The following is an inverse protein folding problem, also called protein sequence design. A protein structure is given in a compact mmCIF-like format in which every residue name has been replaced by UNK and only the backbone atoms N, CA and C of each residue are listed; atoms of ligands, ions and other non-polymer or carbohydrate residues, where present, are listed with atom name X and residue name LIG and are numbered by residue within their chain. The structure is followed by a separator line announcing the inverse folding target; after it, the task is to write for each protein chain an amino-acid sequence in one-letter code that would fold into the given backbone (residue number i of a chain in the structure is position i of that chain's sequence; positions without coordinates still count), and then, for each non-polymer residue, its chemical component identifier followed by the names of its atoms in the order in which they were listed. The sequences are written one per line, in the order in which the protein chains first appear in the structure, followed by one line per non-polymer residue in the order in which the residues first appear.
data_IF_600873870755
#
_entry.id   IF_600873870755
#
_cell.length_a   1.000
_cell.length_b   1.000
_cell.length_c   1.000
_cell.angle_alpha   90.00
_cell.angle_beta   90.00
_cell.angle_gamma   90.00
#
_symmetry.space_group_name_H-M   'P 1'
#
loop_
_entity.id
_entity.type
_entity.pdbx_description
1 polymer ?
#
# COMPACT_ATOMS: atom_id res chain seq x y z
N UNK A 1 -10.44 -17.43 1.47
CA UNK A 1 -11.82 -17.02 0.60
C UNK A 1 -11.64 -15.43 1.08
N UNK A 2 -11.62 -14.35 -0.28
CA UNK A 2 -12.58 -13.46 0.40
C UNK A 2 -13.39 -13.17 0.49
N UNK A 3 -14.32 -13.02 1.44
CA UNK A 3 -15.43 -13.52 1.75
C UNK A 3 -16.71 -12.68 1.29
N UNK A 4 -17.78 -13.60 1.43
CA UNK A 4 -19.32 -12.90 0.82
C UNK A 4 -19.39 -11.49 1.76
N UNK A 5 -18.57 -11.19 2.94
CA UNK A 5 -18.59 -10.05 3.40
C UNK A 5 -18.43 -8.54 2.47
N UNK A 6 -18.00 -8.66 1.81
CA UNK A 6 -17.67 -7.29 0.97
C UNK A 6 -18.86 -7.47 -0.16
N UNK A 7 -19.49 -7.61 -0.22
CA UNK A 7 -20.94 -7.90 -1.24
C UNK A 7 -21.74 -6.82 -0.90
N UNK A 8 -22.02 -6.26 -1.22
CA UNK A 8 -23.13 -4.76 -1.40
C UNK A 8 -21.81 -3.70 -0.37
N UNK A 9 -21.30 -4.00 0.39
CA UNK A 9 -20.53 -3.13 1.20
C UNK A 9 -20.19 -1.69 0.93
N UNK A 10 -20.40 -0.74 1.67
CA UNK A 10 -20.31 0.37 1.32
C UNK A 10 -19.01 0.86 1.78
N UNK A 11 -17.87 1.20 1.07
CA UNK A 11 -16.36 1.54 1.42
C UNK A 11 -15.90 2.78 0.60
N UNK A 12 -15.39 3.88 1.57
CA UNK A 12 -14.67 5.00 1.03
C UNK A 12 -13.02 4.85 1.15
N UNK A 13 -12.66 5.00 -0.25
CA UNK A 13 -11.21 4.88 -0.24
C UNK A 13 -10.46 6.30 -0.23
N UNK A 14 -9.47 6.95 0.70
CA UNK A 14 -8.89 7.84 0.31
C UNK A 14 -7.72 7.75 -0.88
N UNK A 15 -7.41 8.17 -1.76
CA UNK A 15 -6.06 7.91 -2.93
C UNK A 15 -6.30 6.74 -3.75
N UNK A 16 -7.54 7.00 -3.88
CA UNK A 16 -7.87 5.87 -4.89
C UNK A 16 -7.59 6.19 -6.31
N UNK A 17 -7.07 7.27 -7.03
CA UNK A 17 -6.02 7.78 -7.76
C UNK A 17 -4.58 7.10 -8.23
N UNK A 18 -4.32 6.67 -6.81
CA UNK A 18 -3.20 6.60 -6.49
C UNK A 18 -2.82 4.83 -6.95
N UNK A 19 -1.77 4.21 -7.14
CA UNK A 19 -0.82 2.98 -7.68
C UNK A 19 -2.12 2.17 -6.68
N UNK A 20 -1.81 2.03 -5.13
CA UNK A 20 -2.36 1.29 -3.98
C UNK A 20 -3.85 1.40 -4.35
N UNK A 21 -4.30 2.55 -4.10
CA UNK A 21 -5.53 2.74 -4.09
C UNK A 21 -6.37 2.48 -5.64
N UNK A 22 -5.57 2.27 -6.72
CA UNK A 22 -5.84 2.02 -7.78
C UNK A 22 -6.32 0.38 -7.80
N UNK A 23 -5.76 -0.56 -7.68
CA UNK A 23 -5.27 -1.89 -6.98
C UNK A 23 -6.51 -2.06 -6.61
N UNK A 24 -6.33 -1.51 -5.26
CA UNK A 24 -7.47 -1.70 -3.88
C UNK A 24 -8.99 -1.37 -4.81
N UNK A 25 -9.66 -0.29 -5.78
CA UNK A 25 -10.58 -0.18 -6.09
C UNK A 25 -10.89 -0.86 -7.10
N UNK A 26 -9.89 -1.89 -7.82
CA UNK A 26 -10.43 -2.66 -8.63
C UNK A 26 -11.04 -4.25 -8.31
N UNK A 27 -9.66 -4.25 -7.35
CA UNK A 27 -10.18 -5.57 -6.20
C UNK A 27 -11.53 -5.99 -5.54
N UNK A 28 -11.75 -4.66 -4.65
CA UNK A 28 -13.05 -4.28 -4.01
C UNK A 28 -14.29 -4.57 -4.98
N UNK A 29 -14.19 -3.43 -6.21
CA UNK A 29 -15.42 -3.86 -7.54
C UNK A 29 -15.80 -5.52 -7.43
N UNK A 30 -14.54 -5.94 -8.14
CA UNK A 30 -14.54 -7.63 -8.18
C UNK A 30 -15.32 -8.68 -6.87
N UNK A 31 -14.97 -7.55 -5.62
CA UNK A 31 -15.88 -8.49 -4.86
C UNK A 31 -16.85 -8.26 -4.55
N UNK A 32 -17.25 -7.36 -5.32
CA UNK A 32 -19.37 -6.66 -5.14
C UNK A 32 -19.31 -5.60 -3.98
N UNK A 33 -18.50 -4.64 -3.71
CA UNK A 33 -18.25 -3.52 -2.73
C UNK A 33 -18.99 -2.43 -3.76
N UNK A 34 -19.68 -1.87 -3.11
CA UNK A 34 -19.67 -0.02 -3.26
C UNK A 34 -18.98 0.73 -2.80
N UNK A 35 -18.20 0.94 -3.94
CA UNK A 35 -16.90 1.72 -3.81
C UNK A 35 -16.79 3.03 -3.79
N UNK A 36 -16.64 4.10 -2.90
CA UNK A 36 -16.40 5.66 -3.15
C UNK A 36 -15.19 5.74 -2.69
N UNK A 37 -14.50 6.71 -3.89
CA UNK A 37 -12.96 7.69 -3.97
C UNK A 37 -12.94 8.92 -3.77
N UNK A 38 -11.92 9.17 -2.97
CA UNK A 38 -11.67 10.42 -2.48
C UNK A 38 -10.36 10.86 -2.69
N UNK A 39 -9.71 11.60 -3.75
CA UNK A 39 -8.35 12.14 -3.84
C UNK A 39 -8.09 13.47 -4.59
N UNK A 40 -7.06 13.72 -4.66
CA UNK A 40 -6.37 14.50 -6.20
C UNK A 40 -6.28 13.52 -7.28
N UNK A 41 -6.14 14.57 -8.56
CA UNK A 41 -5.89 14.04 -9.93
C UNK A 41 -4.69 13.51 -9.67
N UNK A 42 -4.54 11.93 -10.28
CA UNK A 42 -3.32 11.21 -10.45
C UNK A 42 -1.90 12.32 -11.35
N UNK A 43 -0.82 12.10 -10.40
CA UNK A 43 0.11 12.98 -10.48
C UNK A 43 1.15 12.20 -11.53
N UNK A 44 0.81 11.23 -11.79
CA UNK A 44 2.03 10.61 -13.20
C UNK A 44 1.21 10.75 -14.40
N UNK A 45 1.74 10.89 -15.61
CA UNK A 45 1.21 10.47 -16.77
C UNK A 45 2.38 9.24 -17.67
N UNK A 46 1.69 8.16 -17.75
CA UNK A 46 0.86 7.11 -17.73
C UNK A 46 0.68 7.06 -16.45
N UNK A 47 -0.75 7.02 -15.39
CA UNK A 47 -1.13 6.22 -14.87
C UNK A 47 -2.31 4.92 -14.34
N UNK A 48 -2.18 4.33 -13.10
CA UNK A 48 -2.89 2.96 -13.22
C UNK A 48 -4.43 3.74 -13.69
N UNK A 49 -4.80 4.42 -12.40
CA UNK A 49 -6.18 5.18 -12.41
C UNK A 49 -7.27 5.31 -14.37
N UNK A 50 -6.35 5.94 -14.95
CA UNK A 50 -6.90 6.18 -16.17
C UNK A 50 -6.52 4.85 -17.13
N UNK A 51 -5.55 4.40 -17.22
CA UNK A 51 -5.26 3.28 -18.03
C UNK A 51 -5.76 2.36 -17.71
N UNK A 52 -6.34 1.73 -16.43
CA UNK A 52 -7.79 0.43 -16.56
C UNK A 52 -9.02 0.80 -15.92
N UNK A 53 -9.15 2.00 -16.50
CA UNK A 53 -10.61 2.90 -15.96
C UNK A 53 -11.28 2.54 -14.67
N UNK A 54 -10.14 2.63 -13.52
CA UNK A 54 -10.49 2.23 -12.37
C UNK A 54 -12.14 3.02 -12.13
N UNK A 55 -12.20 5.03 -12.91
CA UNK A 55 -13.38 5.78 -12.17
C UNK A 55 -14.24 4.80 -12.96
N UNK A 56 -14.71 4.08 -13.46
CA UNK A 56 -15.66 2.75 -14.27
C UNK A 56 -16.55 2.53 -13.18
N UNK A 57 -17.41 2.63 -12.71
CA UNK A 57 -18.34 1.72 -11.47
C UNK A 57 -17.87 2.12 -9.96
N UNK A 58 -17.25 3.24 -9.49
CA UNK A 58 -17.01 3.81 -8.39
C UNK A 58 -17.85 5.23 -8.50
N UNK A 59 -17.92 5.79 -7.07
CA UNK A 59 -18.27 6.93 -6.87
C UNK A 59 -16.86 7.63 -6.42
N UNK A 60 -16.24 8.57 -8.14
CA UNK A 60 -14.63 8.92 -7.70
C UNK A 60 -15.44 10.93 -7.67
N UNK A 61 -14.60 11.13 -6.37
CA UNK A 61 -14.62 12.72 -5.95
C UNK A 61 -13.12 12.79 -6.41
N UNK A 62 -12.85 13.94 -7.38
CA UNK A 62 -11.54 14.42 -7.16
C UNK A 62 -11.22 15.59 -5.99
N UNK A 63 -10.04 15.94 -4.85
CA UNK A 63 -10.72 16.93 -3.42
C UNK A 63 -9.41 16.47 -2.87
N UNK A 64 -8.66 17.87 -2.07
CA UNK A 64 -7.63 17.56 -1.25
C UNK A 64 -8.29 17.18 -0.09
N UNK A 65 -7.51 15.75 0.49
CA UNK A 65 -7.57 15.12 1.53
C UNK A 65 -7.40 16.54 3.00
N UNK A 66 -6.84 17.72 2.61
CA UNK A 66 -6.99 19.11 3.77
C UNK A 66 -8.22 19.34 4.10
N UNK A 67 -8.71 19.10 2.69
CA UNK A 67 -10.13 20.08 2.69
C UNK A 67 -11.31 19.37 3.72
N UNK A 68 -11.29 19.63 4.87
CA UNK A 68 -12.14 18.94 5.92
C UNK A 68 -13.44 18.97 5.81
N UNK A 69 -14.10 20.16 4.99
CA UNK A 69 -15.73 20.65 4.64
C UNK A 69 -15.49 19.67 3.52
N UNK A 70 -14.87 19.51 2.31
CA UNK A 70 -15.23 18.68 1.42
C UNK A 70 -15.24 17.21 1.60
N UNK A 71 -14.14 16.95 1.77
CA UNK A 71 -14.04 15.33 2.71
C UNK A 71 -15.18 14.83 3.83
N UNK A 72 -15.47 15.76 4.63
CA UNK A 72 -16.66 15.59 5.23
C UNK A 72 -17.79 15.03 4.34
N UNK A 73 -18.43 16.14 3.54
CA UNK A 73 -19.26 15.77 2.50
C UNK A 73 -19.52 14.61 1.90
N UNK A 74 -18.04 14.83 1.47
CA UNK A 74 -17.76 13.09 0.54
C UNK A 74 -18.58 11.91 1.16
N UNK A 75 -17.58 11.71 2.50
CA UNK A 75 -18.12 10.38 3.46
C UNK A 75 -19.52 10.62 3.86
N UNK A 76 -19.99 11.59 4.31
CA UNK A 76 -21.66 11.98 4.49
C UNK A 76 -22.86 11.23 3.12
N UNK A 77 -22.00 11.80 2.61
CA UNK A 77 -22.92 11.15 1.13
C UNK A 77 -23.17 9.79 0.93
N UNK A 78 -21.56 9.49 0.97
CA UNK A 78 -21.77 7.75 0.55
C UNK A 78 -22.13 6.80 1.61
N UNK A 79 -22.17 7.71 3.03
CA UNK A 79 -22.51 6.74 4.31
C UNK A 79 -21.97 5.61 4.48
N UNK A 80 -20.53 5.25 4.51
CA UNK A 80 -19.66 3.92 4.12
C UNK A 80 -19.35 3.22 5.26
N UNK A 81 -19.31 2.03 5.56
CA UNK A 81 -19.41 1.31 6.62
C UNK A 81 -17.69 1.13 6.98
N UNK A 82 -16.77 0.93 5.88
CA UNK A 82 -15.46 0.52 5.65
C UNK A 82 -14.53 1.85 5.10
N UNK A 83 -13.64 2.46 5.47
CA UNK A 83 -13.02 3.62 5.22
C UNK A 83 -10.98 2.82 5.16
N UNK A 84 -10.68 3.12 4.03
CA UNK A 84 -9.35 2.80 3.77
C UNK A 84 -8.96 4.29 3.85
N UNK A 85 -7.49 4.47 4.36
CA UNK A 85 -6.99 6.27 4.06
C UNK A 85 -5.46 5.66 3.30
N UNK A 86 -5.64 5.92 1.73
CA UNK A 86 -4.12 5.61 1.32
C UNK A 86 -4.10 6.70 0.90
N UNK A 87 -4.21 8.05 0.80
CA UNK A 87 -4.05 9.03 0.65
C UNK A 87 -2.49 9.63 1.20
N UNK A 88 -1.93 9.98 0.41
CA UNK A 88 -0.50 10.32 0.94
C UNK A 88 0.65 11.33 0.25
N UNK A 89 1.28 11.76 0.39
CA UNK A 89 2.49 12.06 -0.39
C UNK A 89 3.36 11.05 -0.03
N UNK A 90 3.89 10.24 -0.78
CA UNK A 90 4.46 8.90 -0.55
C UNK A 90 5.86 8.52 -1.28
N UNK A 91 6.83 9.69 -1.92
CA UNK A 91 8.08 9.55 -2.05
C UNK A 91 9.10 10.56 -1.12
N UNK A 92 10.14 9.95 -0.82
CA UNK A 92 11.00 10.49 -0.01
C UNK A 92 11.97 11.70 -0.38
N UNK A 93 11.94 11.98 -1.65
CA UNK A 93 12.97 12.83 -2.59
C UNK A 93 11.87 13.94 -2.27
N UNK A 94 10.67 13.77 -2.56
CA UNK A 94 9.64 15.29 -2.86
C UNK A 94 9.32 15.33 -1.05
N UNK A 95 9.63 14.84 -0.49
CA UNK A 95 9.07 15.14 0.86
C UNK A 95 10.41 16.20 1.81
N UNK A 96 11.82 15.99 0.80
CA UNK A 96 12.95 16.56 1.21
C UNK A 96 12.52 18.44 0.50
N UNK A 97 12.33 18.30 -0.80
CA UNK A 97 12.08 19.38 -1.38
C UNK A 97 10.63 20.00 -0.97
N UNK A 98 9.42 19.47 -0.55
CA UNK A 98 8.59 20.18 0.43
C UNK A 98 7.59 19.28 1.74
N UNK A 99 9.16 19.81 3.33
CA UNK A 99 8.51 18.89 4.07
C UNK A 99 7.40 19.41 4.51
N UNK A 100 6.72 20.43 4.24
CA UNK A 100 5.55 21.00 5.10
C UNK A 100 4.20 20.33 4.16
N UNK A 101 4.42 20.34 2.96
CA UNK A 101 3.34 19.93 2.16
C UNK A 101 3.63 18.21 2.59
N UNK A 102 4.53 17.79 3.07
CA UNK A 102 4.71 16.09 3.68
C UNK A 102 3.45 15.89 4.57
N UNK A 103 4.22 17.02 5.50
CA UNK A 103 3.46 16.52 6.88
C UNK A 103 1.75 17.13 6.36
N UNK A 104 1.57 17.96 5.88
CA UNK A 104 -0.30 19.00 6.06
C UNK A 104 -0.32 17.31 5.02
N UNK A 105 -0.22 16.86 4.29
CA UNK A 105 -0.75 15.65 3.60
C UNK A 105 -0.76 14.08 5.11
N UNK A 106 0.20 14.52 5.16
CA UNK A 106 0.73 12.63 5.63
C UNK A 106 0.02 12.95 7.35
N UNK A 107 0.39 14.06 7.78
CA UNK A 107 0.11 13.88 9.19
C UNK A 107 -1.14 14.33 9.64
N UNK A 108 -2.03 15.87 8.86
CA UNK A 108 -2.90 16.35 9.25
C UNK A 108 -4.02 16.12 8.18
N UNK A 109 -3.63 15.59 6.90
CA UNK A 109 -4.75 14.75 6.11
C UNK A 109 -5.37 13.40 7.25
N UNK A 110 -4.27 12.37 7.58
CA UNK A 110 -4.86 11.84 8.82
C UNK A 110 -5.98 12.05 9.47
N UNK A 111 -5.48 13.28 10.41
CA UNK A 111 -6.25 13.90 11.22
C UNK A 111 -7.63 14.19 10.74
N UNK A 112 -7.41 15.28 9.50
CA UNK A 112 -8.74 15.50 8.36
C UNK A 112 -9.89 14.33 8.49
N UNK A 113 -9.32 13.20 7.81
CA UNK A 113 -10.07 11.73 7.99
C UNK A 113 -10.64 11.46 8.96
N UNK A 114 -9.73 11.11 10.09
CA UNK A 114 -10.37 10.75 11.32
C UNK A 114 -11.35 11.61 12.08
N UNK A 115 -11.08 13.07 11.87
CA UNK A 115 -12.29 14.01 12.67
C UNK A 115 -13.44 14.13 11.38
N UNK A 116 -13.36 13.74 9.88
CA UNK A 116 -14.30 13.80 9.39
C UNK A 116 -15.15 12.34 9.54
N UNK A 117 -14.78 10.72 9.91
CA UNK A 117 -15.10 9.96 10.49
C UNK A 117 -16.04 10.31 11.66
N UNK A 118 -15.56 10.85 12.74
CA UNK A 118 -16.49 11.58 13.48
C UNK A 118 -18.23 12.06 13.49
N UNK A 119 -17.98 12.37 12.45
CA UNK A 119 -19.55 13.08 11.28
C UNK A 119 -20.11 11.85 10.94
N UNK A 120 -19.63 10.70 11.06
CA UNK A 120 -20.58 9.95 10.10
C UNK A 120 -20.99 8.40 10.59
N UNK A 121 -21.72 7.77 11.51
CA UNK A 121 -22.42 7.23 12.16
C UNK A 121 -22.40 5.78 11.65
N UNK A 122 -22.40 5.94 10.12
CA UNK A 122 -22.51 4.17 9.97
C UNK A 122 -20.92 3.51 9.55
N UNK A 123 -19.87 4.60 9.84
CA UNK A 123 -18.61 3.88 10.21
C UNK A 123 -18.25 2.74 10.73
N UNK A 124 -17.99 1.84 10.50
CA UNK A 124 -17.47 0.51 12.03
C UNK A 124 -15.48 0.27 11.55
N UNK A 125 -15.31 0.02 10.81
CA UNK A 125 -13.80 -0.14 10.55
C UNK A 125 -12.98 1.21 9.56
N UNK A 126 -12.18 1.16 10.36
CA UNK A 126 -11.08 2.69 9.41
C UNK A 126 -9.62 1.84 9.58
N UNK A 127 -8.98 1.24 8.46
CA UNK A 127 -7.40 1.20 8.01
C UNK A 127 -6.89 2.46 7.57
N UNK A 128 -6.15 2.80 8.26
CA UNK A 128 -4.75 3.98 8.05
C UNK A 128 -3.73 3.24 7.44
N UNK A 129 -3.56 3.37 6.07
CA UNK A 129 -2.22 3.30 5.89
C UNK A 129 -0.71 3.83 5.92
N UNK A 130 -0.01 3.04 6.63
CA UNK A 130 1.29 3.84 6.93
C UNK A 130 2.01 3.32 6.06
N UNK A 131 3.19 3.05 6.83
CA UNK A 131 4.84 2.99 5.95
C UNK A 131 5.55 1.67 7.02
N UNK A 132 6.34 0.95 6.51
CA UNK A 132 7.88 0.17 7.10
C UNK A 132 8.39 1.25 8.05
N UNK A 133 8.61 2.44 7.08
CA UNK A 133 9.40 3.65 7.43
C UNK A 133 8.84 4.74 8.61
N UNK A 134 7.71 4.08 9.16
CA UNK A 134 7.53 4.55 10.24
C UNK A 134 8.73 4.59 11.75
N UNK A 135 9.12 3.77 11.69
CA UNK A 135 9.63 2.89 12.69
C UNK A 135 11.28 4.15 12.38
N UNK A 136 11.49 4.12 13.98
CA UNK A 136 12.97 4.87 14.39
C UNK A 136 14.00 3.38 13.72
N UNK A 137 14.64 4.19 12.17
CA UNK A 137 15.51 2.81 11.59
C UNK A 137 16.91 2.88 12.70
N UNK A 138 16.69 1.64 13.37
CA UNK A 138 18.90 1.70 13.99
C UNK A 138 19.69 0.60 13.00
N UNK A 139 19.31 0.41 11.81
CA UNK A 139 20.08 -0.88 11.23
C UNK A 139 20.62 -1.88 11.59
N UNK A 140 19.29 -2.43 12.32
CA UNK A 140 19.71 -3.89 13.47
C UNK A 140 19.50 -5.03 12.36
N UNK A 141 19.73 -6.38 13.07
CA UNK A 141 19.00 -6.85 11.80
C UNK A 141 18.06 -7.31 12.17
N UNK A 142 17.23 -7.45 13.71
CA UNK A 142 15.99 -7.80 13.71
C UNK A 142 14.80 -7.02 12.92
N UNK A 143 13.75 -7.65 12.21
CA UNK A 143 12.33 -6.89 12.00
C UNK A 143 11.88 -5.70 12.88
N UNK A 144 11.62 -4.98 12.49
CA UNK A 144 10.08 -4.13 13.47
C UNK A 144 8.69 -4.70 13.33
N UNK A 145 8.82 -4.99 15.03
CA UNK A 145 7.59 -4.94 15.22
C UNK A 145 6.43 -4.03 15.89
N UNK A 146 5.01 -4.08 15.76
CA UNK A 146 4.15 -3.10 15.77
C UNK A 146 4.48 -2.48 17.21
N UNK A 147 4.89 -2.67 18.57
CA UNK A 147 5.33 -2.05 19.29
C UNK A 147 6.78 -1.27 19.48
N UNK A 148 7.74 -1.63 18.33
CA UNK A 148 8.83 -0.68 18.43
C UNK A 148 8.72 0.92 18.45
N UNK A 149 9.81 1.23 18.63
CA UNK A 149 9.95 2.80 18.74
C UNK A 149 9.67 3.04 17.13
N UNK A 150 8.50 4.48 17.04
CA UNK A 150 8.33 4.92 16.16
C UNK A 150 9.08 6.04 16.20
N UNK A 151 9.86 6.36 14.62
CA UNK A 151 10.37 7.87 14.11
C UNK A 151 11.12 7.73 12.49
N UNK A 152 11.12 8.26 11.98
CA UNK A 152 11.63 8.34 10.88
C UNK A 152 13.01 9.36 10.76
N UNK A 153 14.03 9.31 9.92
CA UNK A 153 15.04 10.28 9.63
C UNK A 153 14.75 11.53 8.50
N UNK A 154 13.97 11.08 7.45
CA UNK A 154 13.68 11.71 6.56
C UNK A 154 12.30 12.31 6.98
N UNK A 155 12.10 13.90 6.49
CA UNK A 155 11.01 14.09 6.60
C UNK A 155 9.67 13.15 6.15
N UNK A 156 9.32 12.74 4.90
CA UNK A 156 8.57 11.17 4.61
C UNK A 156 7.97 10.68 5.77
N UNK A 157 9.66 9.60 6.17
CA UNK A 157 9.24 8.42 7.22
C UNK A 157 9.15 9.02 8.53
N UNK A 158 9.34 10.29 9.01
CA UNK A 158 8.58 10.99 9.85
C UNK A 158 7.47 11.45 10.00
N UNK A 159 6.65 11.95 9.06
CA UNK A 159 5.57 12.07 8.81
C UNK A 159 4.61 10.96 9.08
N UNK A 160 4.81 9.63 8.15
CA UNK A 160 4.16 8.34 8.49
C UNK A 160 4.40 8.08 9.64
N UNK A 161 5.40 7.99 10.86
CA UNK A 161 5.50 7.96 12.11
C UNK A 161 3.83 8.68 12.85
N UNK A 162 3.94 10.39 12.55
CA UNK A 162 3.45 11.01 13.25
C UNK A 162 1.80 10.44 12.79
N UNK A 163 1.41 10.00 11.14
CA UNK A 163 0.13 9.44 11.02
C UNK A 163 -0.05 8.40 12.57
N UNK A 164 0.56 7.71 12.28
CA UNK A 164 0.94 6.55 13.58
C UNK A 164 0.30 7.23 15.01
N UNK A 165 0.82 8.10 15.25
CA UNK A 165 0.81 9.30 16.92
C UNK A 165 -0.24 9.58 16.46
N UNK A 166 -1.03 10.34 15.56
CA UNK A 166 -2.43 10.92 15.61
C UNK A 166 -3.52 10.01 15.61
N UNK A 167 -2.73 8.49 14.32
CA UNK A 167 -4.07 7.53 14.83
C UNK A 167 -4.48 7.13 16.13
N UNK A 168 -3.34 6.50 16.86
CA UNK A 168 -2.81 6.23 18.37
C UNK A 168 -3.82 7.07 19.31
N UNK A 169 -3.88 8.66 19.22
CA UNK A 169 -4.40 9.54 19.61
C UNK A 169 -5.80 9.70 19.86
N UNK A 170 -6.00 9.61 18.30
CA UNK A 170 -7.70 9.62 18.18
C UNK A 170 -8.51 8.51 18.88
N UNK A 171 -7.65 7.91 18.70
CA UNK A 171 -8.43 6.06 19.01
C UNK A 171 -8.70 5.83 20.65
N UNK A 172 -7.73 6.81 21.43
CA UNK A 172 -7.49 6.70 22.48
C UNK A 172 -8.83 8.12 22.99
N UNK A 173 -8.68 8.58 22.29
CA UNK A 173 -9.51 9.72 22.85
C UNK A 173 -11.29 10.11 22.36
N UNK A 174 -11.23 9.63 21.05
CA UNK A 174 -12.49 9.72 20.55
C UNK A 174 -13.01 8.56 20.38
N UNK A 175 -12.22 7.25 20.41
CA UNK A 175 -12.98 6.33 19.75
C UNK A 175 -12.31 4.84 20.88
N UNK A 176 -12.23 5.57 22.11
CA UNK A 176 -11.95 4.57 23.41
C UNK A 176 -12.61 3.17 23.32
N UNK A 177 -11.94 1.91 23.78
CA UNK A 177 -12.12 0.56 23.35
C UNK A 177 -13.39 0.31 24.61
N UNK A 178 -13.11 0.82 25.59
CA UNK A 178 -13.73 0.83 26.76
C UNK A 178 -15.58 1.43 26.37
N UNK A 179 -15.89 2.06 25.22
CA UNK A 179 -16.64 3.31 24.89
C UNK A 179 -16.73 2.84 23.41
N UNK A 180 -16.63 1.15 23.30
CA UNK A 180 -16.72 0.69 21.83
C UNK A 180 -18.43 0.77 21.64
N UNK A 181 -19.54 0.09 22.27
CA UNK A 181 -20.76 0.12 22.08
C UNK A 181 -21.25 1.54 21.96
N UNK A 182 -20.82 2.41 22.35
CA UNK A 182 -21.11 3.86 22.08
C UNK A 182 -20.75 4.11 20.63
N UNK A 183 -19.95 4.66 20.09
CA UNK A 183 -19.71 4.77 18.71
C UNK A 183 -19.23 3.72 17.72
N UNK A 184 -19.28 2.40 18.00
CA UNK A 184 -18.90 1.55 16.96
C UNK A 184 -17.70 1.84 15.61
N UNK A 185 -16.70 2.07 16.25
CA UNK A 185 -15.80 2.49 15.50
C UNK A 185 -14.74 1.47 15.72
N UNK A 186 -14.31 0.70 15.11
CA UNK A 186 -12.72 0.13 15.31
C UNK A 186 -12.17 0.43 14.31
N UNK A 187 -10.67 1.23 14.88
CA UNK A 187 -9.66 1.62 14.23
C UNK A 187 -8.28 1.10 14.18
N UNK A 188 -7.05 0.85 13.27
CA UNK A 188 -6.36 0.17 12.71
C UNK A 188 -5.33 0.81 11.73
N UNK A 189 -4.38 0.60 12.66
CA UNK A 189 -3.23 1.48 11.21
C UNK A 189 -2.41 -0.30 10.63
N UNK A 190 -2.15 0.24 9.44
CA UNK A 190 -1.65 -1.25 8.31
C UNK A 190 0.19 -0.69 8.17
N UNK A 191 0.87 -1.38 8.22
CA UNK A 191 2.50 -1.22 7.71
C UNK A 191 2.53 -2.14 6.94
N UNK A 192 3.49 -1.61 5.98
CA UNK A 192 3.56 -2.21 4.99
C UNK A 192 4.81 -1.66 3.99
N UNK A 193 6.36 -2.34 3.64
CA UNK A 193 7.56 -1.85 2.78
C UNK A 193 7.46 -1.79 1.84
N UNK A 194 7.95 -1.87 0.93
CA UNK A 194 8.64 -1.82 -0.60
C UNK A 194 7.48 -2.50 -1.15
N UNK A 195 6.28 -1.62 -1.89
CA UNK A 195 5.29 -2.20 -2.87
C UNK A 195 5.41 -2.48 -3.82
N UNK A 196 5.40 -3.34 -4.62
CA UNK A 196 5.64 -3.36 -6.18
C UNK A 196 4.53 -3.86 -6.81
N UNK A 197 4.47 -3.62 -7.87
CA UNK A 197 3.02 -3.85 -9.10
C UNK A 197 3.10 -3.11 -10.16
N UNK A 198 2.30 -4.08 -11.56
CA UNK A 198 1.95 -3.08 -12.67
C UNK A 198 1.10 -1.87 -12.17
N UNK A 199 1.84 -0.62 -13.06
CA UNK A 199 0.65 0.60 -12.90
C UNK A 199 1.44 1.71 -11.76
N UNK A 200 2.58 1.38 -11.26
CA UNK A 200 3.12 2.49 -10.68
C UNK A 200 4.07 3.05 -11.44
N UNK A 201 3.92 4.26 -12.15
CA UNK A 201 4.53 5.10 -12.74
C UNK A 201 5.41 6.17 -12.13
N UNK A 202 5.15 6.30 -10.54
CA UNK A 202 5.95 7.67 -9.87
C UNK A 202 7.43 7.30 -10.22
N UNK A 203 8.20 8.51 -10.28
CA UNK A 203 9.52 8.87 -10.28
C UNK A 203 10.09 8.23 -8.93
N UNK A 204 11.75 7.84 -8.93
CA UNK A 204 11.99 7.76 -7.76
C UNK A 204 11.51 5.97 -7.19
N UNK A 205 10.79 5.41 -8.27
CA UNK A 205 10.51 4.11 -7.60
C UNK A 205 11.41 3.07 -8.53
N UNK A 206 12.27 2.36 -7.94
CA UNK A 206 13.20 1.17 -8.58
C UNK A 206 12.55 0.47 -9.81
N UNK A 207 11.46 0.01 -9.54
CA UNK A 207 10.47 -1.02 -10.61
C UNK A 207 10.01 -0.68 -11.84
N UNK A 208 9.60 0.85 -11.49
CA UNK A 208 9.02 2.14 -12.48
C UNK A 208 10.37 2.60 -13.32
N UNK A 209 11.27 2.77 -12.65
CA UNK A 209 12.96 3.34 -12.88
C UNK A 209 12.95 2.24 -13.96
N UNK A 210 13.25 0.50 -14.11
CA UNK A 210 13.74 0.09 -14.58
C UNK A 210 12.89 -0.68 -15.86
N UNK A 211 11.80 -0.47 -15.47
CA UNK A 211 10.78 -0.45 -16.86
C UNK A 211 10.99 0.28 -17.88
N UNK A 212 11.31 1.97 -17.19
CA UNK A 212 11.02 2.91 -17.97
C UNK A 212 12.59 2.80 -18.73
N UNK A 213 13.75 2.72 -18.12
CA UNK A 213 14.88 2.50 -18.63
C UNK A 213 14.97 1.38 -19.75
N UNK A 214 14.39 0.57 -19.74
CA UNK A 214 15.07 -0.99 -20.20
C UNK A 214 13.93 -0.88 -21.79
N UNK A 215 12.93 -0.81 -20.57
CA UNK A 215 11.78 -0.23 -22.83
C UNK A 215 12.12 1.02 -23.32
N UNK A 216 13.06 1.89 -23.00
CA UNK A 216 13.71 2.92 -23.80
C UNK A 216 15.16 2.69 -24.24
N UNK A 217 15.26 1.50 -23.79
CA UNK A 217 16.98 1.24 -24.53
C UNK A 217 17.96 1.84 -23.65
N UNK A 218 17.56 2.66 -22.51
CA UNK A 218 18.25 3.49 -21.88
C UNK A 218 18.73 2.82 -20.15
N UNK A 219 20.26 3.01 -19.81
CA UNK A 219 20.97 2.77 -18.67
C UNK A 219 20.14 3.22 -17.84
N UNK A 220 20.03 2.50 -17.11
CA UNK A 220 19.25 2.67 -15.66
C UNK A 220 20.45 2.95 -15.05
N UNK A 221 20.33 3.73 -13.68
CA UNK A 221 20.80 4.37 -12.40
C UNK A 221 20.33 3.95 -11.46
N UNK A 222 21.35 3.23 -10.42
CA UNK A 222 21.40 2.61 -9.40
C UNK A 222 21.44 3.74 -8.20
N UNK A 223 21.39 3.78 -7.21
CA UNK A 223 21.86 4.59 -6.04
C UNK A 223 22.89 3.49 -5.01
N UNK A 224 22.28 2.69 -4.59
CA UNK A 224 22.38 1.89 -3.65
C UNK A 224 21.76 0.79 -4.05
N UNK A 225 22.84 -0.20 -4.71
CA UNK A 225 22.95 -1.65 -4.99
C UNK A 225 23.19 -2.33 -3.62
N UNK A 226 23.53 -2.42 -2.66
CA UNK A 226 23.60 -3.04 -1.82
C UNK A 226 22.44 -3.38 -0.35
N UNK A 227 21.61 -1.60 -1.11
CA UNK A 227 20.89 -1.72 -0.22
C UNK A 227 19.49 -2.80 0.15
N UNK A 228 18.95 -3.42 1.05
CA UNK A 228 17.84 -4.13 1.23
C UNK A 228 16.67 -4.34 1.32
N UNK A 229 15.76 -4.07 1.02
CA UNK A 229 14.33 -3.96 1.38
C UNK A 229 13.37 -4.64 1.50
N UNK A 230 12.09 -4.84 1.85
CA UNK A 230 10.81 -5.77 2.05
C UNK A 230 10.09 -5.73 1.18
N UNK A 231 10.50 -5.55 -0.44
CA UNK A 231 9.90 -5.87 -1.51
C UNK A 231 8.91 -7.32 -1.41
N UNK A 232 7.37 -6.48 -1.66
CA UNK A 232 6.86 -7.52 -2.06
C UNK A 232 5.13 -7.08 -3.00
N UNK A 233 4.70 -7.98 -3.69
CA UNK A 233 3.70 -7.57 -4.47
C UNK A 233 2.22 -6.69 -3.88
N UNK A 234 2.12 -6.01 -4.65
CA UNK A 234 0.59 -5.23 -4.21
C UNK A 234 -0.33 -5.70 -3.50
N UNK A 235 -0.54 -6.38 -4.02
CA UNK A 235 -1.58 -7.98 -3.66
C UNK A 235 -1.38 -8.22 -2.39
N UNK A 236 -0.32 -8.53 -1.78
CA UNK A 236 -0.04 -8.88 -0.49
C UNK A 236 -0.64 -7.96 0.66
N UNK A 237 -0.02 -6.92 0.62
CA UNK A 237 -0.61 -6.06 2.22
C UNK A 237 -2.07 -5.44 1.79
N UNK A 238 -2.78 -5.65 0.11
CA UNK A 238 -3.87 -5.19 0.12
C UNK A 238 -4.93 -6.21 0.76
N UNK A 239 -4.22 -7.24 0.40
CA UNK A 239 -4.91 -8.98 1.11
C UNK A 239 -4.80 -8.71 2.73
N UNK A 240 -4.02 -7.94 3.14
CA UNK A 240 -3.57 -7.90 4.23
C UNK A 240 -4.49 -6.48 4.74
N UNK A 241 -4.65 -5.74 4.47
CA UNK A 241 -5.85 -4.67 4.79
C UNK A 241 -7.38 -4.72 4.83
N UNK A 242 -8.28 -5.84 3.41
CA UNK A 242 -9.35 -6.42 3.16
C UNK A 242 -9.07 -7.35 4.90
N UNK A 243 -8.89 -7.88 4.68
CA UNK A 243 -8.57 -9.06 6.33
C UNK A 243 -8.78 -8.21 7.56
N UNK A 244 -8.00 -7.26 7.70
CA UNK A 244 -8.00 -6.24 8.74
C UNK A 244 -9.21 -6.08 8.89
N UNK A 245 -9.90 -5.53 7.86
CA UNK A 245 -10.83 -4.39 8.19
C UNK A 245 -12.32 -5.06 8.13
N UNK A 246 -12.22 -6.69 7.48
CA UNK A 246 -13.19 -7.68 7.83
C UNK A 246 -13.69 -7.59 9.22
N UNK A 247 -12.05 -8.27 9.66
CA UNK A 247 -11.83 -8.36 11.33
C UNK A 247 -12.17 -7.02 12.07
N UNK A 248 -12.13 -6.23 11.91
CA UNK A 248 -11.95 -4.83 12.42
C UNK A 248 -14.09 -4.37 12.61
N UNK A 249 -14.86 -5.17 11.04
CA UNK A 249 -16.31 -4.86 11.41
C UNK A 249 -16.59 -6.17 12.27
N UNK A 250 -16.31 -7.16 12.22
CA UNK A 250 -16.99 -8.37 12.73
C UNK A 250 -16.66 -8.68 14.34
N UNK A 251 -15.12 -8.38 14.23
CA UNK A 251 -14.89 -8.67 16.04
C UNK A 251 -14.20 -7.58 16.56
N UNK A 252 -14.79 -6.08 16.04
CA UNK A 252 -14.52 -4.58 16.42
C UNK A 252 -13.35 -4.65 16.57
N UNK A 253 -12.79 -3.69 18.34
CA UNK A 253 -11.74 -3.20 18.97
C UNK A 253 -10.78 -4.56 18.88
N UNK A 254 -10.77 -5.24 19.00
CA UNK A 254 -10.10 -6.41 19.30
C UNK A 254 -8.75 -6.37 18.05
N UNK A 255 -9.47 -6.33 16.82
CA UNK A 255 -8.05 -5.96 16.08
C UNK A 255 -7.83 -4.34 15.64
N UNK A 256 -8.41 -3.45 16.69
CA UNK A 256 -7.97 -2.25 16.77
C UNK A 256 -5.90 -2.54 17.17
N UNK A 257 -5.46 -1.23 16.65
CA UNK A 257 -4.05 -1.11 17.04
C UNK A 257 -3.27 -1.05 15.10
N UNK A 258 -1.73 -1.32 15.87
CA UNK A 258 -0.70 -1.05 14.40
C UNK A 258 -0.76 -2.90 14.15
N UNK A 259 -0.46 -3.02 12.84
CA UNK A 259 -0.45 -3.98 11.96
C UNK A 259 0.43 -4.30 11.09
N UNK A 260 1.68 -5.32 11.06
CA UNK A 260 2.64 -5.16 9.75
C UNK A 260 2.30 -5.83 8.80
N UNK A 261 2.49 -5.55 7.44
CA UNK A 261 2.41 -6.38 6.92
C UNK A 261 3.80 -6.46 5.72
N UNK A 262 4.83 -7.80 5.97
CA UNK A 262 5.83 -7.62 4.82
C UNK A 262 5.89 -9.04 4.33
N UNK A 263 6.78 -9.16 3.45
CA UNK A 263 7.10 -10.58 2.57
C UNK A 263 7.71 -11.66 3.47
N UNK A 264 8.12 -13.10 2.70
CA UNK A 264 8.99 -13.61 3.76
C UNK A 264 10.05 -13.59 4.05
N UNK A 265 10.74 -13.69 5.16
CA UNK A 265 12.03 -13.02 5.56
C UNK A 265 13.32 -13.65 4.49
N UNK A 266 13.19 -14.70 3.70
CA UNK A 266 13.96 -15.22 2.56
C UNK A 266 13.94 -14.20 1.14
N UNK A 267 13.34 -13.89 1.20
CA UNK A 267 12.99 -13.14 0.01
C UNK A 267 14.03 -11.21 0.48
N UNK A 268 14.42 -11.13 1.75
CA UNK A 268 15.34 -9.97 1.82
C UNK A 268 16.37 -9.91 0.63
N UNK A 269 16.69 -9.04 -0.57
CA UNK A 269 16.94 -9.14 -1.07
C UNK A 269 18.20 -7.80 -1.83
N UNK A 270 19.01 -7.22 -2.25
CA UNK A 270 19.90 -6.39 -2.17
C UNK A 270 19.22 -5.74 -3.90
N UNK A 271 19.20 -4.36 -3.65
CA UNK A 271 18.57 -3.80 -5.06
C UNK A 271 19.06 -4.12 -6.29
N UNK A 272 20.79 -4.30 -6.25
CA UNK A 272 21.32 -5.27 -7.60
C UNK A 272 20.71 -6.74 -7.80
N UNK A 273 20.62 -7.17 -7.07
CA UNK A 273 19.96 -8.58 -7.58
C UNK A 273 18.44 -8.39 -7.89
N UNK A 274 18.11 -7.86 -7.52
CA UNK A 274 16.50 -7.24 -8.30
C UNK A 274 16.30 -6.63 -9.58
N UNK A 275 17.49 -5.97 -9.68
CA UNK A 275 17.96 -5.26 -11.29
C UNK A 275 18.48 -6.60 -12.21
N UNK A 276 19.42 -7.21 -12.05
CA UNK A 276 19.99 -8.62 -11.86
C UNK A 276 18.51 -9.70 -12.73
N UNK A 277 18.08 -9.49 -11.73
CA UNK A 277 17.11 -10.84 -12.14
C UNK A 277 15.92 -10.07 -13.09
N UNK A 278 15.77 -8.75 -12.99
CA UNK A 278 14.41 -8.38 -14.12
C UNK A 278 15.38 -8.03 -15.90
N UNK A 279 16.63 -7.92 -15.55
CA UNK A 279 17.46 -7.86 -17.06
C UNK A 279 17.41 -9.29 -17.66
N UNK A 280 17.66 -9.87 -16.58
CA UNK A 280 17.88 -11.35 -17.12
C UNK A 280 16.19 -11.93 -17.38
N UNK A 281 15.19 -11.62 -17.23
CA UNK A 281 13.82 -11.72 -17.28
C UNK A 281 13.17 -11.07 -18.89
N UNK A 282 13.82 -9.57 -18.89
CA UNK A 282 13.58 -8.74 -19.56
C UNK A 282 14.08 -9.59 -21.06
N UNK A 283 15.07 -9.83 -21.15
CA UNK A 283 16.38 -10.32 -21.92
C UNK A 283 15.12 -11.61 -22.37
N UNK A 284 14.90 -12.47 -22.01
CA UNK A 284 14.03 -13.98 -22.15
C UNK A 284 12.49 -13.65 -22.75
N UNK A 285 11.77 -12.24 -22.28
CA UNK A 285 10.86 -11.82 -22.98
C UNK A 285 11.18 -11.12 -24.62
N UNK A 286 12.15 -11.37 -24.97
CA UNK A 286 12.77 -10.89 -26.37
C UNK A 286 12.91 -9.16 -26.25
N UNK A 287 13.06 -8.66 -25.41
CA UNK A 287 13.53 -6.86 -25.05
C UNK A 287 14.99 -7.30 -25.53
N UNK A 288 15.57 -6.27 -25.86
CA UNK A 288 17.13 -5.65 -25.96
C UNK A 288 18.37 -6.27 -24.80
N UNK A 289 19.20 -6.38 -24.32
CA UNK A 289 20.05 -6.63 -23.64
C UNK A 289 20.26 -4.98 -22.51
N UNK A 290 19.72 -4.99 -21.51
CA UNK A 290 19.12 -4.11 -20.69
C UNK A 290 20.71 -3.74 -19.72
N UNK A 291 21.37 -2.33 -19.78
CA UNK A 291 22.00 -2.10 -19.03
C UNK A 291 21.82 -1.06 -17.90
N UNK A 292 22.79 -1.24 -16.90
CA UNK A 292 22.84 -0.47 -15.35
C UNK A 292 24.16 -0.39 -15.34
N UNK A 293 23.94 1.13 -14.33
CA UNK A 293 25.05 1.56 -13.55
C UNK A 293 24.69 2.14 -12.32
N UNK A 294 25.88 1.93 -11.60
CA UNK A 294 25.64 2.65 -10.40
C UNK A 294 26.26 4.15 -10.85
N UNK A 295 24.97 5.31 -10.13
CA UNK A 295 24.80 6.68 -9.34
C UNK A 295 25.67 6.82 -8.22
N UNK A 296 27.27 7.21 -8.65
CA UNK A 296 27.79 7.79 -7.01
C UNK A 296 27.70 8.83 -6.62
N UNK A 297 26.82 10.14 -6.76
CA UNK A 297 26.09 11.27 -6.95
C UNK A 297 26.11 11.69 -5.11
N UNK A 298 25.92 12.75 -5.15
CA UNK A 298 25.65 12.74 -3.52
C UNK A 298 24.17 12.41 -3.42
N UNK A 299 23.78 11.81 -2.53
CA UNK A 299 22.16 11.26 -2.40
C UNK A 299 21.82 11.86 -1.14
N UNK A 300 20.54 11.71 -0.85
CA UNK A 300 19.84 12.02 0.08
C UNK A 300 20.15 10.20 1.40
N UNK A 301 20.08 10.42 2.51
CA UNK A 301 20.10 9.50 3.15
C UNK A 301 18.89 9.17 3.22
N UNK A 302 19.31 6.99 3.15
CA UNK A 302 18.18 6.09 3.01
C UNK A 302 18.75 5.13 3.66
N UNK A 303 17.66 4.52 4.20
CA UNK A 303 18.16 3.35 5.22
C UNK A 303 18.70 2.04 4.20
N UNK A 304 19.63 1.83 4.68
CA UNK A 304 20.34 0.38 4.09
C UNK A 304 19.55 -0.88 4.64
N UNK A 305 19.28 -1.37 5.56
CA UNK A 305 18.22 -2.39 6.02
C UNK A 305 16.81 -1.89 6.65
N UNK A 306 15.87 -2.63 6.52
CA UNK A 306 14.96 -2.65 6.50
C UNK A 306 13.82 -3.57 6.56
N UNK A 307 13.18 -4.65 7.62
CA UNK A 307 12.62 -5.69 7.56
C UNK A 307 11.23 -5.29 8.85
N UNK A 308 10.26 -5.88 8.46
CA UNK A 308 8.73 -6.16 9.17
C UNK A 308 8.43 -7.52 9.65
N UNK A 309 8.35 -7.32 11.12
CA UNK A 309 8.00 -9.06 12.04
C UNK A 309 6.22 -8.68 11.09
N UNK A 310 5.62 -10.09 10.74
CA UNK A 310 5.00 -9.86 10.83
C UNK A 310 3.78 -11.16 11.29
N UNK A 311 4.58 -11.46 12.40
CA UNK A 311 4.28 -12.04 13.09
C UNK A 311 2.93 -12.19 14.02
N UNK A 312 2.58 -11.06 14.01
CA UNK A 312 1.20 -11.06 15.21
C UNK A 312 0.11 -10.90 13.24
N UNK A 313 0.15 -10.54 12.56
CA UNK A 313 -0.40 -10.77 11.25
C UNK A 313 -0.97 -12.23 11.07
N UNK A 314 0.09 -13.09 11.49
CA UNK A 314 0.06 -14.68 10.94
C UNK A 314 -0.59 -15.48 12.32
N UNK A 315 -0.63 -14.65 13.26
CA UNK A 315 -0.95 -15.67 14.29
C UNK A 315 -2.85 -14.98 14.74
N UNK A 316 -2.52 -13.79 14.76
CA UNK A 316 -4.30 -13.67 15.08
C UNK A 316 -5.51 -13.09 14.20
N UNK A 317 -4.51 -12.54 12.67
CA UNK A 317 -5.31 -12.37 11.46
C UNK A 317 -5.14 -13.24 10.57
N UNK A 318 -4.37 -14.63 10.43
CA UNK A 318 -4.16 -15.70 9.74
C UNK A 318 -3.71 -15.49 8.29
N UNK A 319 -3.06 -14.05 8.38
CA UNK A 319 -2.19 -13.36 7.00
C UNK A 319 -0.96 -14.22 7.35
N UNK A 320 -0.41 -14.22 5.73
CA UNK A 320 0.85 -15.12 5.08
C UNK A 320 1.18 -14.00 3.97
N UNK A 321 2.17 -13.93 4.17
CA UNK A 321 2.29 -13.39 2.06
C UNK A 321 2.82 -14.92 1.47
N UNK A 322 2.01 -14.71 -0.19
CA UNK A 322 1.73 -15.84 -0.94
C UNK A 322 2.72 -15.88 -1.79
N UNK A 323 3.37 -14.83 -2.28
CA UNK A 323 4.14 -14.56 -3.22
C UNK A 323 6.00 -14.55 -2.83
N UNK A 324 6.29 -15.04 -3.66
CA UNK A 324 8.13 -14.88 -3.22
C UNK A 324 8.74 -13.68 -3.99
N UNK A 325 9.50 -13.31 -3.79
CA UNK A 325 9.98 -12.11 -4.49
C UNK A 325 9.84 -12.30 -5.70
N UNK A 326 10.38 -13.46 -6.18
CA UNK A 326 10.47 -13.66 -8.17
C UNK A 326 9.28 -13.77 -8.25
N UNK A 327 8.60 -14.58 -7.69
CA UNK A 327 6.76 -14.31 -8.30
C UNK A 327 6.83 -12.52 -8.42
N UNK A 328 6.67 -11.88 -7.59
CA UNK A 328 6.10 -10.92 -7.40
C UNK A 328 6.93 -9.71 -8.78
N UNK A 329 8.30 -9.96 -8.78
CA UNK A 329 8.75 -9.31 -9.75
C UNK A 329 8.21 -9.99 -11.35
N UNK A 330 8.31 -11.33 -11.27
CA UNK A 330 7.79 -11.83 -12.27
C UNK A 330 6.45 -10.99 -13.00
N UNK A 331 5.44 -11.08 -12.14
CA UNK A 331 4.14 -10.49 -12.29
C UNK A 331 4.12 -8.91 -12.28
N UNK A 332 4.85 -8.77 -11.81
CA UNK A 332 4.95 -6.68 -12.23
C UNK A 332 5.59 -6.62 -13.18
N UNK A 333 6.89 -7.55 -14.34
CA UNK A 333 7.28 -7.15 -15.42
C UNK A 333 5.93 -7.98 -16.55
N UNK A 334 5.63 -9.01 -15.86
CA UNK A 334 4.34 -9.32 -17.85
C UNK A 334 3.12 -8.29 -17.21
N UNK A 335 3.34 -7.86 -16.32
CA UNK A 335 2.03 -6.48 -16.58
C UNK A 335 2.76 -5.39 -17.78
N UNK A 336 3.92 -4.74 -17.15
CA UNK A 336 4.46 -3.37 -17.61
C UNK A 336 4.37 -4.14 -19.21
N UNK A 337 5.44 -5.49 -19.88
CA UNK A 337 5.16 -6.08 -20.95
C UNK A 337 4.01 -6.13 -22.04
N UNK A 338 3.28 -6.78 -21.08
CA UNK A 338 2.04 -7.08 -21.80
C UNK A 338 1.05 -5.52 -22.01
N UNK A 339 0.86 -4.43 -21.43
CA UNK A 339 0.32 -3.22 -21.70
C UNK A 339 1.34 -2.25 -22.57
N UNK A 340 2.25 -2.47 -22.33
CA UNK A 340 3.52 -2.06 -24.11
C UNK A 340 3.39 -2.67 -25.11
N UNK A 341 2.45 -4.01 -25.31
CA UNK A 341 2.18 -5.10 -26.26
C UNK A 341 1.16 -4.42 -26.86
N UNK A 342 -0.22 -3.46 -25.98
CA UNK A 342 -1.13 -3.61 -26.17
C UNK A 342 -2.07 -4.29 -25.27
N UNK A 343 -1.84 -5.24 -24.88
CA UNK A 343 -3.11 -5.89 -23.38
C UNK A 343 -3.71 -4.55 -22.82
N UNK A 344 -5.01 -5.12 -22.62
CA UNK A 344 -6.06 -4.06 -21.59
C UNK A 344 -5.55 -4.31 -20.40
N UNK A 345 -5.16 -2.78 -19.71
CA UNK A 345 -4.51 -3.06 -18.26
C UNK A 345 -5.63 -3.43 -17.30
N UNK A 346 -7.02 -3.20 -17.49
CA UNK A 346 -7.96 -3.71 -16.41
C UNK A 346 -8.11 -5.18 -16.47
N UNK A 347 -7.44 -5.63 -17.55
CA UNK A 347 -7.66 -7.56 -17.80
C UNK A 347 -6.58 -8.15 -16.96
N UNK A 348 -5.80 -7.45 -17.36
CA UNK A 348 -4.28 -7.44 -16.59
C UNK A 348 -4.29 -7.59 -15.25
N UNK A 349 -4.71 -6.81 -14.84
CA UNK A 349 -5.08 -6.70 -13.38
C UNK A 349 -5.67 -7.90 -12.77
N UNK A 350 -7.33 -7.75 -13.24
CA UNK A 350 -8.33 -8.90 -13.01
C UNK A 350 -7.81 -10.11 -13.31
N UNK A 351 -6.68 -10.75 -14.32
CA UNK A 351 -5.96 -11.65 -14.16
C UNK A 351 -4.94 -12.01 -13.46
N UNK A 352 -4.04 -10.79 -12.72
CA UNK A 352 -3.67 -11.10 -11.42
C UNK A 352 -4.20 -11.43 -10.17
N UNK A 353 -5.14 -10.45 -9.92
CA UNK A 353 -6.09 -10.46 -8.93
C UNK A 353 -6.38 -12.61 -8.96
N UNK A 354 -7.02 -12.80 -9.79
CA UNK A 354 -7.48 -14.40 -9.91
C UNK A 354 -6.78 -15.34 -9.50
N UNK A 355 -5.99 -15.00 -10.31
CA UNK A 355 -3.96 -16.06 -9.90
C UNK A 355 -3.92 -16.15 -8.28
N UNK A 356 -3.49 -14.26 -8.25
CA UNK A 356 -3.57 -14.35 -6.28
C UNK A 356 -4.47 -15.10 -5.54
N UNK A 357 -6.03 -14.65 -6.04
CA UNK A 357 -6.87 -15.34 -5.23
C UNK A 357 -6.75 -16.76 -5.02
N UNK A 358 -6.74 -17.36 -6.17
CA UNK A 358 -5.99 -18.63 -6.24
C UNK A 358 -5.27 -19.27 -5.62
N UNK A 359 -3.80 -18.66 -5.50
CA UNK A 359 -3.02 -19.08 -4.64
C UNK A 359 -3.32 -19.27 -3.28
N UNK A 360 -3.48 -18.11 -2.76
CA UNK A 360 -3.66 -17.31 -1.56
C UNK A 360 -5.00 -18.64 -0.58
N UNK A 361 -6.28 -18.91 -1.40
CA UNK A 361 -7.01 -19.97 -0.99
C UNK A 361 -6.23 -21.45 -0.97
N UNK A 362 -5.44 -21.92 -1.78
CA UNK A 362 -4.52 -23.37 -1.28
C UNK A 362 -3.89 -23.38 -0.37
N UNK A 363 -2.88 -21.92 -0.44
CA UNK A 363 -1.98 -21.81 1.11
C UNK A 363 -2.53 -21.68 2.26
N UNK A 364 -4.06 -21.50 2.47
CA UNK A 364 -4.38 -21.87 3.73
C UNK A 364 -5.28 -23.13 4.40
N UNK A 365 -4.96 -23.79 3.11
CA UNK A 365 -5.23 -25.34 3.24
C UNK A 365 -4.60 -26.20 3.87
N UNK A 366 -2.81 -26.11 3.99
CA UNK A 366 -2.08 -26.53 4.36
C UNK A 366 -1.73 -26.01 5.73
N UNK A 367 -2.86 -26.00 7.01
CA UNK A 367 -2.18 -25.94 8.20
C UNK A 367 -1.27 -27.55 8.57
N UNK A 368 -0.35 -27.98 9.40
CA UNK A 368 -0.16 -28.65 9.39
C UNK A 368 -0.20 -29.36 10.97
N UNK A 369 -1.41 -30.34 11.14
CA UNK A 369 -2.30 -31.05 11.73
C UNK A 369 -0.69 -31.30 12.96
N UNK A 370 -0.82 -30.64 13.85
CA UNK A 370 0.27 -31.04 14.82
C UNK A 370 -0.46 -32.10 16.02
#
# INVERSE_FOLDING_TARGET
MVSAFWQQRRVFLTGHTGFKGSWLSLWMRKLGANVGGYALAPHTQPNLFQAAGVADGIASTIGDINDLPRLTQALQAQQPEVVFHLAAQSLVRPSYADPVGTYAVNALGTASLLQAVRAVPSVRAVVIVTSDKCYENREWVWPYRENDRLGGHDPYSNSKACAELITSAFRSSFFPIERYAEHGVAIASARAGNVIGGGDWSLDRLLADIVRAFGSGQTLRIRNPQATRPWQHVLEPLRGYLMLAEALCTHGVRFSGAWNFGPHYADARPVQWIVEHMASRWTAHGGSAPSWEIDDGPHPHEAQMLKLDWTKAAQELGWRPVLSLEQALDLTLDWYQGVQQGADAREKCAMQLAAYQKQAASSCGTTPTA
#
